data_IF_284323029650
#
_entry.id   IF_284323029650
#
_cell.length_a   1.000
_cell.length_b   1.000
_cell.length_c   1.000
_cell.angle_alpha   90.00
_cell.angle_beta   90.00
_cell.angle_gamma   90.00
#
_symmetry.space_group_name_H-M   'P 1'
#
loop_
_entity.id
_entity.type
_entity.pdbx_description
1 polymer ?
#
# COMPACT_ATOMS: atom_id res chain seq x y z
N UNK A 1 -7.07 15.19 10.43
CA UNK A 1 -6.15 15.23 8.90
C UNK A 1 -6.92 13.90 8.29
N UNK A 2 -6.84 14.32 7.24
CA UNK A 2 -7.84 13.81 6.76
C UNK A 2 -7.64 12.79 5.95
N UNK A 3 -8.11 11.20 6.38
CA UNK A 3 -8.07 10.14 5.68
C UNK A 3 -8.22 9.95 3.81
N UNK A 4 -8.08 10.56 2.91
CA UNK A 4 -8.04 11.02 1.57
C UNK A 4 -6.67 11.58 1.33
N UNK A 5 -6.04 11.90 2.12
CA UNK A 5 -4.77 12.70 1.42
C UNK A 5 -3.73 11.89 1.36
N UNK A 6 -3.42 12.32 0.04
CA UNK A 6 -2.22 11.29 -0.54
C UNK A 6 -0.39 12.26 -0.02
N UNK A 7 0.15 11.47 1.06
CA UNK A 7 1.09 12.57 1.32
C UNK A 7 2.52 12.13 0.16
N UNK A 8 3.57 11.21 1.06
CA UNK A 8 4.74 10.96 0.74
C UNK A 8 4.12 9.53 0.15
N UNK A 9 3.10 8.81 -0.41
CA UNK A 9 2.36 7.73 -1.23
C UNK A 9 0.78 8.02 -1.19
N UNK A 10 0.17 6.92 -1.89
CA UNK A 10 -1.40 7.06 -2.02
C UNK A 10 -2.02 6.75 -0.78
N UNK A 11 -3.52 7.23 -0.49
CA UNK A 11 -4.03 7.17 0.58
C UNK A 11 -4.24 5.96 0.77
N UNK A 12 -4.78 4.87 2.32
CA UNK A 12 -4.95 3.83 2.23
C UNK A 12 -6.19 3.43 2.06
N UNK A 13 -7.47 4.34 2.25
CA UNK A 13 -8.55 3.89 2.25
C UNK A 13 -8.83 3.17 1.34
N UNK A 14 -9.53 1.96 1.56
CA UNK A 14 -10.14 0.80 0.43
C UNK A 14 -9.20 0.52 -0.81
N UNK A 15 -7.54 0.04 -0.23
CA UNK A 15 -6.65 -0.26 -0.80
C UNK A 15 -6.73 -2.02 -0.50
N UNK A 16 -7.45 -2.55 0.07
CA UNK A 16 -7.66 -4.11 0.03
C UNK A 16 -8.28 -4.19 -1.53
N UNK A 17 -8.29 -5.04 -2.01
CA UNK A 17 -8.94 -5.43 -3.43
C UNK A 17 -9.05 -4.30 -4.09
N UNK A 18 -8.50 -3.00 -4.06
CA UNK A 18 -7.80 -1.92 -5.33
C UNK A 18 -6.86 -2.37 -5.56
N UNK A 19 -6.80 -2.39 -7.19
CA UNK A 19 -5.73 -2.63 -7.93
C UNK A 19 -4.51 -1.53 -7.11
N UNK A 20 -3.11 -1.96 -7.41
CA UNK A 20 -2.02 -1.35 -6.82
C UNK A 20 -1.66 -0.39 -8.08
N UNK A 21 -1.17 0.78 -7.46
CA UNK A 21 -1.15 1.85 -8.81
C UNK A 21 -2.40 3.05 -8.80
N UNK A 22 -3.65 2.32 -8.79
CA UNK A 22 -4.87 3.33 -9.49
C UNK A 22 -5.49 4.17 -8.49
N UNK A 23 -4.58 4.68 -7.53
CA UNK A 23 -5.32 5.82 -6.50
C UNK A 23 -4.98 6.96 -7.48
N UNK A 24 -5.89 7.85 -7.75
CA UNK A 24 -5.76 9.02 -8.70
C UNK A 24 -4.93 9.91 -7.22
N UNK A 25 -3.85 10.70 -8.37
CA UNK A 25 -2.71 11.51 -7.38
C UNK A 25 -2.27 11.36 -6.42
N UNK A 26 -1.99 9.95 -6.91
CA UNK A 26 -0.93 9.33 -5.88
C UNK A 26 0.46 8.97 -6.55
N UNK A 27 1.61 9.73 -6.22
CA UNK A 27 2.65 9.02 -6.82
C UNK A 27 3.47 7.99 -6.99
N UNK A 28 3.06 6.96 -7.71
CA UNK A 28 3.26 5.43 -7.80
C UNK A 28 5.01 5.34 -8.92
N UNK A 29 5.68 4.21 -8.20
CA UNK A 29 6.76 3.90 -9.11
C UNK A 29 6.66 3.07 -10.23
N UNK A 30 6.81 3.13 -11.04
CA UNK A 30 6.40 2.87 -12.87
C UNK A 30 6.41 1.02 -12.18
N UNK A 31 7.20 0.37 -11.26
CA UNK A 31 7.34 -0.95 -10.67
C UNK A 31 5.47 -1.30 -9.76
N UNK A 32 5.21 -0.22 -9.53
CA UNK A 32 4.48 -0.46 -8.45
C UNK A 32 2.75 -0.05 -9.31
N UNK A 33 2.83 -0.19 -10.75
CA UNK A 33 1.58 -0.02 -11.65
C UNK A 33 0.99 -0.79 -12.39
N UNK A 34 1.68 -2.25 -11.49
CA UNK A 34 1.76 -3.84 -11.94
C UNK A 34 0.77 -4.16 -11.36
N UNK A 35 -0.69 -4.18 -11.84
CA UNK A 35 -1.65 -4.94 -11.24
C UNK A 35 -1.94 -6.58 -10.25
N UNK A 36 -0.83 -6.55 -10.50
CA UNK A 36 -0.67 -8.22 -10.05
C UNK A 36 0.20 -8.25 -8.16
N UNK A 37 0.38 -7.50 -7.76
CA UNK A 37 1.59 -7.57 -6.63
C UNK A 37 0.87 -7.32 -5.54
N UNK A 38 -0.09 -6.42 -5.13
CA UNK A 38 -1.05 -6.24 -3.68
C UNK A 38 -2.73 -6.44 -4.17
N UNK A 39 -2.89 -7.98 -3.67
CA UNK A 39 -4.32 -8.17 -4.15
C UNK A 39 -5.13 -8.28 -2.85
N UNK A 40 -3.95 -9.08 -1.81
CA UNK A 40 -4.87 -9.32 -0.60
C UNK A 40 -4.16 -8.63 0.68
N UNK A 41 -4.49 -9.03 1.80
CA UNK A 41 -4.05 -7.99 3.12
C UNK A 41 -2.53 -9.39 3.08
N UNK A 42 -2.72 -10.24 3.35
CA UNK A 42 -1.63 -11.42 2.91
C UNK A 42 -0.25 -11.09 2.13
N UNK A 43 -0.77 -10.70 0.87
CA UNK A 43 0.65 -9.95 -0.25
C UNK A 43 0.88 -8.13 0.31
N UNK A 44 0.01 -8.04 0.45
CA UNK A 44 0.58 -7.02 1.16
C UNK A 44 1.21 -6.51 2.36
N UNK A 45 1.50 -7.39 3.51
CA UNK A 45 1.85 -7.75 4.34
C UNK A 45 3.41 -8.41 4.24
N UNK A 46 3.88 -9.28 3.43
CA UNK A 46 4.89 -9.31 2.34
C UNK A 46 5.46 -8.36 1.86
N UNK A 47 4.43 -7.22 1.01
CA UNK A 47 4.93 -6.45 0.37
C UNK A 47 6.16 -5.54 1.25
N UNK A 48 5.01 -5.11 2.30
CA UNK A 48 5.53 -4.23 3.38
C UNK A 48 6.22 -4.11 4.32
N UNK A 49 6.51 -5.66 4.61
CA UNK A 49 7.98 -6.22 5.19
C UNK A 49 9.39 -6.16 4.49
N UNK A 50 9.13 -6.17 2.89
CA UNK A 50 10.59 -6.55 1.75
C UNK A 50 9.44 -5.82 0.52
N UNK A 51 9.38 -4.45 0.61
CA UNK A 51 8.77 -3.90 -0.38
C UNK A 51 9.87 -3.98 -1.58
N UNK A 52 11.40 -3.59 -1.68
CA UNK A 52 12.28 -3.55 -2.77
C UNK A 52 13.00 -4.86 -3.05
N UNK A 53 12.61 -6.08 -2.19
CA UNK A 53 12.55 -7.54 -2.59
C UNK A 53 11.28 -7.65 -3.57
N UNK A 54 9.95 -8.06 -3.20
CA UNK A 54 8.89 -8.03 -3.35
C UNK A 54 8.53 -6.95 -5.27
N UNK A 55 9.14 -6.02 -5.27
CA UNK A 55 8.65 -5.13 -6.48
C UNK A 55 10.18 -4.52 -6.21
N UNK A 56 11.33 -4.90 -6.99
CA UNK A 56 12.29 -4.51 -7.74
C UNK A 56 12.10 -2.80 -8.31
N UNK A 57 12.58 -2.13 -7.92
CA UNK A 57 12.03 -0.41 -8.43
C UNK A 57 10.75 0.30 -7.99
N UNK A 58 10.44 -0.38 -6.54
CA UNK A 58 9.61 0.40 -6.05
C UNK A 58 10.50 1.76 -5.48
N UNK A 59 9.60 2.69 -4.86
CA UNK A 59 10.09 3.99 -4.55
C UNK A 59 9.52 4.05 -3.26
N UNK A 60 8.50 3.07 -3.01
CA UNK A 60 8.30 3.14 -1.42
C UNK A 60 9.85 2.35 -0.17
N UNK A 61 9.47 2.87 0.79
CA UNK A 61 10.52 3.02 1.75
C UNK A 61 10.39 1.57 2.49
N UNK A 62 11.14 0.82 3.06
CA UNK A 62 10.73 -0.12 4.28
C UNK A 62 10.10 0.66 5.72
N UNK A 63 8.94 0.41 6.06
CA UNK A 63 8.27 0.50 7.08
C UNK A 63 8.64 0.29 8.27
N UNK A 64 8.95 1.13 9.52
CA UNK A 64 9.18 0.36 10.66
C UNK A 64 7.99 -0.24 10.87
N UNK A 65 7.81 -1.60 11.88
CA UNK A 65 7.24 -2.36 12.12
C UNK A 65 6.22 -1.44 13.15
N UNK A 66 5.87 -0.80 13.37
CA UNK A 66 4.39 -0.02 14.07
C UNK A 66 4.01 0.56 12.86
N UNK A 67 4.38 1.28 12.00
CA UNK A 67 3.82 1.24 10.65
C UNK A 67 2.82 0.63 9.88
N UNK A 68 3.79 -0.28 9.44
CA UNK A 68 3.47 -1.85 9.13
C UNK A 68 2.27 -2.77 10.05
N UNK A 69 2.25 -2.30 11.13
CA UNK A 69 0.99 -2.98 11.70
C UNK A 69 -0.20 -2.20 11.76
N UNK A 70 0.14 -0.82 11.90
CA UNK A 70 -0.67 0.56 11.73
C UNK A 70 -1.34 0.14 10.00
N UNK A 71 -0.75 0.08 9.12
CA UNK A 71 -0.78 0.09 8.02
C UNK A 71 -2.19 -1.21 7.83
N UNK A 72 -1.76 -2.17 8.49
CA UNK A 72 -2.38 -3.93 8.24
C UNK A 72 -3.87 -3.59 8.83
N UNK A 73 -3.99 -2.88 10.52
CA UNK A 73 -5.17 -2.51 11.35
C UNK A 73 -5.58 -2.15 10.42
N UNK A 74 -5.69 -0.80 10.12
CA UNK A 74 -6.28 0.68 9.08
C UNK A 74 -6.58 -0.32 8.06
N UNK A 75 -6.10 -1.45 7.69
CA UNK A 75 -6.80 -1.79 6.39
C UNK A 75 -7.86 -2.95 6.37
N UNK A 76 -7.81 -3.84 7.61
CA UNK A 76 -8.42 -4.47 7.65
C UNK A 76 -9.88 -3.56 8.41
N UNK A 77 -9.74 -2.59 9.14
CA UNK A 77 -10.39 -1.50 10.00
C UNK A 77 -11.37 -1.27 9.18
N UNK A 78 -10.77 -0.72 7.14
CA UNK A 78 -11.55 -0.43 6.19
C UNK A 78 -12.11 -1.33 5.17
N UNK A 79 -12.05 -2.38 5.50
CA UNK A 79 -12.77 -3.59 4.70
C UNK A 79 -14.22 -3.65 4.94
N UNK A 80 -14.90 -2.49 5.66
CA UNK A 80 -15.75 -2.95 6.34
C UNK A 80 -16.86 -1.40 5.86
N UNK A 81 -17.10 -0.82 5.25
CA UNK A 81 -17.82 0.31 4.57
C UNK A 81 -18.45 0.45 3.63
#
# INVERSE_FOLDING_TARGET
MDPSQNRAGPHLSGIVGRTAGSVDGARYSAAMRNPGIVRDVQSLGAFLAAPRQTVPGTSMTVPNAGQRTAIIIYLEGTGAQ
#
